data_IF_380023468852
#
_entry.id   IF_380023468852
#
_cell.length_a   1.000
_cell.length_b   1.000
_cell.length_c   1.000
_cell.angle_alpha   90.00
_cell.angle_beta   90.00
_cell.angle_gamma   90.00
#
_symmetry.space_group_name_H-M   'P 1'
#
loop_
_entity.id
_entity.type
_entity.pdbx_description
1 polymer ?
#
# COMPACT_ATOMS: atom_id res chain seq x y z
N UNK A 1 -17.94 -5.56 -31.04
CA UNK A 1 -16.50 -5.49 -30.74
C UNK A 1 -15.51 -6.53 -30.56
N UNK A 2 -14.28 -6.29 -31.56
CA UNK A 2 -13.46 -7.04 -32.19
C UNK A 2 -12.77 -7.60 -31.26
N UNK A 3 -11.99 -8.60 -31.23
CA UNK A 3 -11.08 -9.21 -29.99
C UNK A 3 -10.03 -8.64 -30.05
N UNK A 4 -9.60 -8.05 -31.68
CA UNK A 4 -7.90 -7.18 -31.65
C UNK A 4 -8.13 -5.85 -30.87
N UNK A 5 -9.39 -5.37 -30.62
CA UNK A 5 -9.33 -4.17 -30.01
C UNK A 5 -9.68 -4.30 -28.52
N UNK A 6 -10.14 -5.29 -27.89
CA UNK A 6 -9.78 -5.87 -26.34
C UNK A 6 -8.03 -5.90 -26.04
N UNK A 7 -7.41 -6.12 -27.01
CA UNK A 7 -6.05 -6.59 -26.63
C UNK A 7 -5.12 -5.06 -26.10
N UNK A 8 -5.83 -4.10 -27.37
CA UNK A 8 -5.16 -2.55 -27.06
C UNK A 8 -6.04 -1.57 -26.25
N UNK A 9 -6.91 -2.18 -25.80
CA UNK A 9 -7.80 -1.14 -24.80
C UNK A 9 -6.42 -1.03 -23.26
N UNK A 10 -6.25 0.29 -22.62
CA UNK A 10 -5.92 0.32 -21.59
C UNK A 10 -6.33 -0.50 -20.65
N UNK A 11 -5.89 -1.20 -19.30
CA UNK A 11 -6.50 -1.37 -18.36
C UNK A 11 -7.10 -0.61 -17.58
N UNK A 12 -8.55 -0.17 -17.14
CA UNK A 12 -8.82 0.46 -16.31
C UNK A 12 -8.79 0.12 -14.92
N UNK A 13 -7.58 0.91 -13.78
CA UNK A 13 -7.59 0.31 -12.85
C UNK A 13 -8.76 0.40 -11.80
N UNK A 14 -8.70 0.07 -10.91
CA UNK A 14 -9.36 0.53 -9.43
C UNK A 14 -9.74 1.74 -9.60
N UNK A 15 -10.69 2.60 -9.08
CA UNK A 15 -11.06 4.17 -8.88
C UNK A 15 -10.22 4.66 -7.43
N UNK A 16 -9.83 5.50 -7.95
CA UNK A 16 -9.06 6.24 -6.52
C UNK A 16 -9.64 6.13 -5.05
N UNK A 17 -9.28 6.00 -4.14
CA UNK A 17 -10.05 5.80 -2.76
C UNK A 17 -9.10 5.63 -1.49
N UNK A 18 -9.74 5.50 -0.32
CA UNK A 18 -8.72 5.39 0.72
C UNK A 18 -10.37 4.04 1.34
N UNK A 19 -8.59 3.24 1.68
CA UNK A 19 -9.35 1.75 2.08
C UNK A 19 -8.59 1.87 3.90
N UNK A 20 -8.85 0.90 4.68
CA UNK A 20 -8.54 0.79 6.02
C UNK A 20 -9.10 -0.56 6.31
N UNK A 21 -8.22 -1.07 7.12
CA UNK A 21 -8.47 -2.55 7.80
C UNK A 21 -7.78 -2.15 9.09
N UNK A 22 -8.48 -2.47 9.88
CA UNK A 22 -8.20 -2.80 11.56
C UNK A 22 -8.53 -4.10 12.01
N UNK A 23 -7.73 -4.63 12.57
CA UNK A 23 -7.79 -6.28 13.05
C UNK A 23 -6.81 -6.77 14.39
N UNK A 24 -7.10 -7.69 14.99
CA UNK A 24 -6.45 -8.08 15.89
C UNK A 24 -5.60 -9.41 15.15
N UNK A 25 -4.20 -9.64 15.63
CA UNK A 25 -3.60 -11.11 15.41
C UNK A 25 -2.70 -11.12 16.59
N UNK A 26 -2.49 -12.10 16.97
CA UNK A 26 -1.68 -12.59 18.28
C UNK A 26 -1.73 -11.54 19.36
N UNK A 27 -2.90 -10.65 19.69
CA UNK A 27 -3.20 -9.77 20.77
C UNK A 27 -2.92 -8.44 20.37
N UNK A 28 -1.78 -8.54 19.34
CA UNK A 28 -1.73 -6.98 18.35
C UNK A 28 -2.43 -6.64 17.55
N UNK A 29 -2.97 -5.18 17.87
CA UNK A 29 -3.70 -4.56 16.98
C UNK A 29 -3.08 -4.32 15.81
N UNK A 30 -3.32 -4.79 14.19
CA UNK A 30 -3.03 -4.31 12.82
C UNK A 30 -4.06 -3.10 12.58
N UNK A 31 -3.20 -2.27 11.81
CA UNK A 31 -4.00 -1.20 11.25
C UNK A 31 -2.75 -0.90 9.38
N UNK A 32 -4.05 -1.05 8.81
CA UNK A 32 -3.68 -1.06 7.21
C UNK A 32 -4.29 -0.20 6.73
N UNK A 33 -3.83 1.30 6.06
CA UNK A 33 -4.14 2.00 5.14
C UNK A 33 -4.00 1.83 4.00
N UNK A 34 -4.77 1.66 3.06
CA UNK A 34 -4.41 2.22 1.59
C UNK A 34 -4.94 3.14 0.53
N UNK A 35 -4.32 3.94 0.49
CA UNK A 35 -4.46 4.87 -0.66
C UNK A 35 -4.26 4.59 -1.96
N UNK A 36 -4.99 4.39 -2.88
CA UNK A 36 -5.42 4.19 -4.71
C UNK A 36 -5.24 5.81 -5.15
N UNK A 37 -4.78 5.65 -6.05
CA UNK A 37 -4.30 6.74 -6.82
C UNK A 37 -5.06 6.47 -8.25
N UNK A 38 -5.20 7.84 -8.94
CA UNK A 38 -5.57 8.08 -10.17
C UNK A 38 -5.47 7.01 -11.58
N UNK A 39 -3.90 7.12 -11.36
CA UNK A 39 -3.17 5.91 -12.05
C UNK A 39 -3.27 4.25 -12.13
N UNK A 40 -3.65 3.81 -10.88
CA UNK A 40 -3.87 2.61 -9.79
C UNK A 40 -2.74 2.69 -9.46
N UNK A 41 -1.89 3.19 -9.25
CA UNK A 41 -0.76 2.92 -8.03
C UNK A 41 -1.43 3.15 -6.66
N UNK A 42 -0.53 2.65 -5.86
CA UNK A 42 -1.12 2.63 -4.44
C UNK A 42 0.10 3.22 -3.53
N UNK A 43 -0.68 3.59 -2.16
CA UNK A 43 0.65 4.02 -1.12
C UNK A 43 -0.52 2.59 -0.11
N UNK A 44 0.34 1.93 0.48
CA UNK A 44 0.04 1.14 1.51
C UNK A 44 0.87 1.19 2.65
N UNK A 45 0.09 1.68 4.71
CA UNK A 45 0.73 1.82 5.51
C UNK A 45 0.65 0.46 6.43
N UNK A 46 1.79 0.40 6.72
CA UNK A 46 1.48 -1.03 7.90
C UNK A 46 1.87 -0.39 9.14
N UNK A 47 0.91 -0.72 10.20
CA UNK A 47 1.00 -0.47 11.40
C UNK A 47 2.12 1.33 11.80
N UNK A 48 1.72 2.32 10.69
CA UNK A 48 2.02 3.68 10.79
C UNK A 48 3.79 3.26 10.85
N UNK A 49 4.12 2.28 11.06
CA UNK A 49 5.95 1.86 10.72
C UNK A 49 6.31 1.91 9.21
N UNK A 50 5.91 1.11 8.57
CA UNK A 50 6.09 0.82 6.99
C UNK A 50 5.07 1.19 6.02
N UNK A 51 6.00 1.89 5.14
CA UNK A 51 5.05 2.89 3.86
C UNK A 51 5.40 2.04 2.52
N UNK A 52 5.08 1.21 1.96
CA UNK A 52 4.90 1.09 0.59
C UNK A 52 4.44 1.37 -0.83
N UNK A 53 5.14 1.57 -1.59
CA UNK A 53 4.65 2.10 -3.08
C UNK A 53 4.24 1.08 -3.83
N UNK A 54 2.85 0.79 -4.12
CA UNK A 54 2.92 -0.05 -4.85
C UNK A 54 2.43 0.50 -6.17
N UNK A 55 2.64 -0.83 -7.21
CA UNK A 55 2.50 -0.34 -8.58
C UNK A 55 0.63 -0.91 -8.85
N UNK A 56 0.20 -0.99 -9.77
CA UNK A 56 -1.15 -1.30 -10.22
C UNK A 56 -1.67 -2.54 -9.32
N UNK A 57 -0.98 -3.51 -10.35
CA UNK A 57 -1.38 -5.23 -9.93
C UNK A 57 -1.59 -5.11 -8.44
N UNK A 58 -0.54 -4.83 -7.53
CA UNK A 58 0.15 -5.00 -6.23
C UNK A 58 -0.90 -4.08 -5.15
N UNK A 59 -1.21 -2.80 -5.86
CA UNK A 59 -2.41 -1.86 -5.23
C UNK A 59 -4.27 -2.41 -5.41
N UNK A 60 -3.86 -3.66 -6.42
CA UNK A 60 -5.39 -4.01 -6.45
C UNK A 60 -4.86 -5.38 -5.47
N UNK A 61 -3.88 -6.11 -5.33
CA UNK A 61 -3.88 -6.92 -4.43
C UNK A 61 -3.91 -6.46 -3.29
N UNK A 62 -3.46 -5.46 -2.66
CA UNK A 62 -4.19 -4.88 -1.01
C UNK A 62 -5.56 -4.44 -1.06
N UNK A 63 -5.98 -4.26 -2.03
CA UNK A 63 -7.16 -3.97 -2.11
C UNK A 63 -8.45 -5.47 -1.69
N UNK A 64 -7.95 -5.96 -2.55
CA UNK A 64 -8.65 -7.34 -2.24
C UNK A 64 -8.19 -7.91 -0.96
N UNK A 65 -7.17 -7.86 -0.34
CA UNK A 65 -6.61 -8.21 1.28
C UNK A 65 -7.36 -7.64 1.88
N UNK A 66 -7.47 -6.37 1.82
CA UNK A 66 -8.02 -5.49 2.93
C UNK A 66 -9.82 -6.03 3.02
N UNK A 67 -10.38 -5.87 1.49
CA UNK A 67 -11.99 -6.17 1.39
C UNK A 67 -12.43 -7.72 2.13
N UNK A 68 -11.09 -9.01 2.48
CA UNK A 68 -11.34 -9.76 3.04
C UNK A 68 -11.72 -11.00 1.27
N UNK A 69 -11.46 -10.30 0.28
CA UNK A 69 -11.86 -10.80 -0.99
C UNK A 69 -11.56 -12.49 -0.90
N UNK A 70 -12.08 -13.16 -1.29
CA UNK A 70 -11.54 -15.12 -1.42
C UNK A 70 -10.32 -14.94 -1.89
N UNK A 71 -9.88 -15.60 -2.08
CA UNK A 71 -8.33 -15.66 -3.15
C UNK A 71 -8.57 -16.21 -4.70
N UNK A 72 -9.43 -17.26 -4.64
CA UNK A 72 -10.08 -17.44 -6.40
C UNK A 72 -10.79 -16.42 -6.95
N UNK A 73 -11.85 -15.83 -5.66
CA UNK A 73 -12.45 -14.35 -6.65
C UNK A 73 -11.39 -12.87 -6.92
N UNK A 74 -10.64 -13.33 -5.74
CA UNK A 74 -9.31 -11.99 -6.51
C UNK A 74 -8.76 -12.12 -7.52
N UNK A 75 -8.13 -13.39 -7.65
CA UNK A 75 -7.31 -13.31 -9.18
C UNK A 75 -8.42 -13.69 -10.39
N UNK A 76 -9.71 -14.09 -9.97
CA UNK A 76 -10.40 -13.76 -11.51
C UNK A 76 -10.54 -12.25 -11.52
N UNK A 77 -10.97 -11.51 -10.63
CA UNK A 77 -10.80 -10.54 -11.00
C UNK A 77 -9.65 -9.52 -11.47
N UNK A 78 -8.66 -9.82 -11.24
CA UNK A 78 -7.38 -9.04 -11.87
C UNK A 78 -6.68 -10.34 -12.76
N UNK A 79 -6.99 -11.25 -13.00
CA UNK A 79 -6.88 -11.97 -14.43
C UNK A 79 -7.65 -11.30 -15.52
N UNK A 80 -9.03 -10.59 -15.41
CA UNK A 80 -9.82 -10.84 -15.97
C UNK A 80 -9.49 -8.85 -16.05
N UNK A 81 -8.81 -8.34 -15.26
CA UNK A 81 -8.46 -6.68 -15.82
C UNK A 81 -6.94 -6.59 -16.43
N UNK A 82 -6.44 -7.54 -16.31
CA UNK A 82 -5.12 -7.48 -16.25
C UNK A 82 -4.55 -8.33 -17.43
N UNK A 83 -5.58 -9.36 -18.10
CA UNK A 83 -5.47 -10.12 -19.23
C UNK A 83 -4.26 -11.48 -19.01
N UNK A 84 -4.01 -11.42 -17.64
CA UNK A 84 -2.85 -12.81 -17.23
C UNK A 84 -3.55 -13.90 -17.26
N UNK A 85 -2.80 -15.28 -16.68
CA UNK A 85 -3.53 -16.31 -16.40
C UNK A 85 -4.29 -16.16 -14.64
N UNK A 86 -5.00 -16.69 -15.07
CA UNK A 86 -5.90 -17.28 -13.49
C UNK A 86 -4.93 -17.85 -12.36
N UNK A 87 -4.23 -18.54 -12.95
CA UNK A 87 -3.24 -19.50 -11.86
C UNK A 87 -2.10 -18.39 -10.77
N UNK A 88 -1.64 -18.23 -12.34
CA UNK A 88 -0.53 -16.89 -12.51
C UNK A 88 -0.88 -15.44 -11.12
N UNK A 89 -2.04 -15.38 -11.84
CA UNK A 89 -3.13 -14.50 -10.58
C UNK A 89 -3.43 -14.69 -9.29
N UNK A 90 -3.32 -15.84 -8.71
CA UNK A 90 -3.94 -16.79 -7.88
C UNK A 90 -2.57 -16.81 -6.87
N UNK A 91 -1.32 -17.40 -7.64
CA UNK A 91 -0.03 -17.40 -7.10
C UNK A 91 0.85 -15.92 -6.62
N UNK A 92 0.50 -15.00 -7.29
CA UNK A 92 0.81 -13.69 -6.93
C UNK A 92 0.07 -13.21 -6.19
N UNK A 93 -1.00 -13.04 -5.92
CA UNK A 93 -2.30 -12.75 -4.71
C UNK A 93 -1.51 -13.60 -3.40
N UNK A 94 -1.55 -14.59 -3.46
CA UNK A 94 -1.42 -15.26 -2.06
C UNK A 94 0.29 -15.06 -2.06
N UNK A 95 1.37 -14.75 -2.75
CA UNK A 95 2.81 -14.85 -2.38
C UNK A 95 2.56 -12.92 -1.89
N UNK A 96 1.80 -12.02 -2.25
CA UNK A 96 1.74 -10.62 -1.65
C UNK A 96 1.07 -10.88 -0.85
N UNK A 97 0.23 -11.42 -0.34
CA UNK A 97 -0.31 -11.48 0.78
C UNK A 97 0.58 -12.32 1.83
N UNK A 98 1.09 -13.39 1.92
CA UNK A 98 2.59 -13.97 2.67
C UNK A 98 3.53 -12.67 2.66
N UNK A 99 3.95 -11.67 1.62
CA UNK A 99 4.98 -11.04 2.00
C UNK A 99 4.53 -9.37 3.06
N UNK A 100 3.01 -9.52 3.02
CA UNK A 100 2.62 -8.39 3.68
C UNK A 100 2.12 -9.13 5.61
N UNK A 101 1.37 -10.34 5.45
CA UNK A 101 2.02 -11.05 6.80
C UNK A 101 3.34 -10.81 7.48
N UNK A 102 4.47 -11.19 6.60
CA UNK A 102 5.21 -11.24 7.11
C UNK A 102 6.14 -9.62 7.87
N UNK A 103 5.83 -8.70 6.97
CA UNK A 103 5.72 -7.29 7.29
C UNK A 103 5.12 -6.68 8.87
N UNK A 104 4.23 -7.69 8.64
CA UNK A 104 3.01 -7.04 9.74
C UNK A 104 3.35 -8.14 11.39
N UNK A 105 4.15 -9.38 10.93
CA UNK A 105 4.48 -10.03 12.08
C UNK A 105 5.68 -9.73 12.78
N UNK A 106 6.81 -9.56 11.97
CA UNK A 106 8.42 -9.00 12.15
C UNK A 106 8.79 -7.55 12.07
N UNK A 107 8.43 -6.62 13.27
CA UNK A 107 8.85 -5.51 13.50
C UNK A 107 10.17 -5.20 13.05
N UNK A 108 10.42 -3.98 12.46
CA UNK A 108 12.29 -4.01 12.00
C UNK A 108 12.36 -4.44 10.79
N UNK A 109 11.38 -5.59 10.00
CA UNK A 109 12.15 -6.63 8.74
C UNK A 109 12.53 -5.47 7.87
N UNK A 110 13.59 -5.13 7.70
CA UNK A 110 14.06 -4.71 6.37
C UNK A 110 13.44 -5.28 4.86
N UNK A 111 12.16 -3.99 4.54
CA UNK A 111 11.46 -5.29 3.34
C UNK A 111 12.61 -5.30 1.56
N UNK A 112 13.72 -4.45 1.88
CA UNK A 112 14.79 -4.32 1.21
C UNK A 112 15.50 -5.55 0.61
N UNK A 113 16.17 -6.08 2.45
CA UNK A 113 16.74 -7.27 1.79
C UNK A 113 16.06 -8.63 2.43
N UNK A 114 14.83 -8.74 2.42
CA UNK A 114 13.74 -9.60 2.86
C UNK A 114 12.68 -10.48 2.05
N UNK A 115 12.31 -9.30 1.58
CA UNK A 115 11.33 -9.13 0.24
C UNK A 115 11.46 -8.63 -1.02
N UNK A 116 12.65 -8.58 -1.32
CA UNK A 116 12.47 -8.22 -2.64
C UNK A 116 12.18 -6.58 -2.99
N UNK A 117 12.23 -6.07 -1.91
CA UNK A 117 11.20 -4.65 -2.02
C UNK A 117 12.61 -3.66 -3.07
N UNK A 118 12.37 -3.07 -3.70
CA UNK A 118 13.09 -1.98 -4.28
C UNK A 118 12.69 -0.73 -3.07
N UNK A 119 14.03 -0.26 -2.94
CA UNK A 119 14.10 1.05 -1.83
C UNK A 119 13.44 2.30 -2.68
N UNK A 120 12.38 2.62 -2.48
CA UNK A 120 12.57 4.21 -3.31
C UNK A 120 13.24 5.36 -2.99
N UNK A 121 13.84 6.72 -3.59
CA UNK A 121 14.66 7.06 -3.40
C UNK A 121 13.83 8.35 -2.44
N UNK A 122 14.65 8.97 -1.36
CA UNK A 122 13.89 10.00 -0.83
C UNK A 122 13.13 10.81 -1.59
N UNK A 123 12.18 11.62 -1.58
CA UNK A 123 11.42 12.70 -2.62
C UNK A 123 11.23 12.35 -3.91
N UNK A 124 11.11 10.77 -3.88
CA UNK A 124 10.56 10.27 -5.52
C UNK A 124 9.47 10.03 -5.55
N UNK A 125 8.34 10.39 -4.21
CA UNK A 125 7.30 9.97 -4.39
C UNK A 125 6.35 11.69 -4.70
N UNK A 126 5.63 11.65 -5.47
CA UNK A 126 4.53 12.83 -5.81
C UNK A 126 3.60 13.18 -4.62
N UNK A 127 3.87 12.28 -3.34
CA UNK A 127 2.87 12.46 -1.98
C UNK A 127 3.98 12.71 -0.77
N UNK A 128 3.15 13.81 -0.03
CA UNK A 128 3.40 14.21 1.42
C UNK A 128 3.76 13.04 2.09
N UNK A 129 4.55 11.86 2.69
CA UNK A 129 4.78 10.93 3.09
C UNK A 129 4.70 11.55 4.38
N UNK A 130 5.48 12.47 5.31
CA UNK A 130 5.65 13.25 6.32
C UNK A 130 5.07 14.82 6.19
N UNK A 131 4.51 14.77 7.92
CA UNK A 131 4.39 16.50 7.78
C UNK A 131 4.57 16.55 9.33
N UNK A 132 6.05 17.49 9.73
CA UNK A 132 6.11 18.16 10.83
C UNK A 132 5.42 19.59 10.85
N UNK A 133 4.72 19.14 12.18
CA UNK A 133 3.48 20.31 12.49
C UNK A 133 3.90 20.69 13.55
N UNK A 134 4.17 22.05 14.25
CA UNK A 134 4.08 22.34 15.56
C UNK A 134 2.31 23.24 15.83
N UNK A 135 1.76 22.02 16.73
CA UNK A 135 0.39 22.52 17.49
C UNK A 135 0.63 24.29 17.71
N UNK A 136 1.54 24.25 18.51
CA UNK A 136 1.54 25.64 18.59
C UNK A 136 3.35 26.07 18.86
N UNK A 137 3.99 26.95 18.99
CA UNK A 137 4.75 27.78 19.49
C UNK A 137 5.17 28.55 20.54
N UNK A 138 4.24 28.14 21.47
CA UNK A 138 4.53 28.54 22.95
C UNK A 138 5.58 27.64 23.72
N UNK A 139 6.41 28.95 24.10
CA UNK A 139 7.31 27.78 24.75
C UNK A 139 7.12 27.84 26.86
N UNK A 140 7.76 27.06 27.48
CA UNK A 140 7.47 27.41 28.76
C UNK A 140 8.56 28.23 29.67
N UNK A 141 7.92 29.45 30.45
CA UNK A 141 8.89 30.10 31.10
C UNK A 141 10.07 29.65 31.31
N UNK A 142 10.86 30.82 31.00
CA UNK A 142 12.64 30.25 31.48
C UNK A 142 13.39 29.58 30.23
N UNK A 143 12.66 29.31 28.96
CA UNK A 143 13.10 28.40 27.87
C UNK A 143 13.02 30.03 27.18
N UNK A 144 14.84 29.95 26.08
CA UNK A 144 15.06 31.18 25.32
C UNK A 144 14.19 30.50 24.06
N UNK A 145 13.87 31.94 23.06
CA UNK A 145 13.05 31.89 22.09
C UNK A 145 13.47 31.49 20.92
N UNK A 146 14.69 31.23 20.63
CA UNK A 146 15.21 30.62 19.66
C UNK A 146 15.04 29.64 19.26
N UNK A 147 14.13 28.16 20.42
CA UNK A 147 13.94 27.11 20.35
C UNK A 147 12.35 26.92 19.17
N UNK A 148 11.48 27.98 19.31
CA UNK A 148 10.35 28.15 18.40
C UNK A 148 10.62 28.97 16.77
N UNK A 149 10.46 28.53 15.73
CA UNK A 149 10.89 29.50 14.50
C UNK A 149 9.95 31.28 14.61
N UNK A 150 10.46 31.59 14.45
CA UNK A 150 9.80 33.22 14.85
C UNK A 150 8.78 33.65 14.05
#
# INVERSE_FOLDING_TARGET
>A
MNILQKFLTKTKPLPEGLHHMQTMQDEKPIRIHLRLQKDGSGILILNAATVLQLNPTAAEYAFHFIKGTAPEEAAKQIADRYRVNRKMALEDFNHFVERIHALIATPDLDPASFLDLERAQPHSAEATLRLDCAVTYRLPEGTHADYAPV
#
